data_IF_337300679382
#
_entry.id   IF_337300679382
#
_cell.length_a   1.000
_cell.length_b   1.000
_cell.length_c   1.000
_cell.angle_alpha   90.00
_cell.angle_beta   90.00
_cell.angle_gamma   90.00
#
_symmetry.space_group_name_H-M   'P 1'
#
loop_
_entity.id
_entity.type
_entity.pdbx_description
1 polymer ?
#
# COMPACT_ATOMS: atom_id res chain seq x y z
N UNK A 1 -4.06 -24.76 -9.96
CA UNK A 1 -4.32 -22.99 -9.57
C UNK A 1 -4.97 -23.04 -7.96
N UNK A 2 -4.19 -22.54 -6.74
CA UNK A 2 -4.75 -22.39 -5.81
C UNK A 2 -5.33 -21.54 -5.47
N UNK A 3 -5.86 -21.49 -4.62
CA UNK A 3 -6.98 -20.61 -3.88
C UNK A 3 -6.22 -18.99 -3.74
N UNK A 4 -5.23 -19.46 -2.91
CA UNK A 4 -4.16 -18.13 -2.42
C UNK A 4 -3.75 -17.63 -3.74
N UNK A 5 -3.58 -18.00 -4.54
CA UNK A 5 -3.04 -17.70 -5.93
C UNK A 5 -3.91 -16.67 -6.48
N UNK A 6 -5.32 -17.31 -6.64
CA UNK A 6 -6.44 -16.18 -7.38
C UNK A 6 -6.76 -15.28 -6.15
N UNK A 7 -6.62 -15.37 -5.18
CA UNK A 7 -7.14 -14.38 -4.22
C UNK A 7 -5.68 -13.17 -4.25
N UNK A 8 -4.67 -13.74 -4.25
CA UNK A 8 -3.26 -13.05 -4.86
C UNK A 8 -3.43 -11.97 -6.04
N UNK A 9 -3.75 -12.65 -6.75
CA UNK A 9 -4.21 -12.23 -8.83
C UNK A 9 -4.94 -11.01 -8.71
N UNK A 10 -6.15 -11.39 -7.62
CA UNK A 10 -7.38 -10.28 -7.62
C UNK A 10 -6.60 -8.89 -6.64
N UNK A 11 -6.05 -9.21 -5.99
CA UNK A 11 -5.42 -8.08 -5.06
C UNK A 11 -4.85 -7.33 -5.87
N UNK A 12 -3.45 -8.14 -6.58
CA UNK A 12 -3.04 -7.68 -7.66
C UNK A 12 -3.49 -6.43 -8.63
N UNK A 13 -4.48 -6.61 -8.92
CA UNK A 13 -5.68 -6.27 -9.80
C UNK A 13 -6.02 -4.95 -9.10
N UNK A 14 -6.79 -5.08 -8.27
CA UNK A 14 -6.75 -3.96 -7.54
C UNK A 14 -6.29 -3.48 -7.07
N UNK A 15 -4.61 -3.70 -6.36
CA UNK A 15 -4.15 -2.76 -6.50
C UNK A 15 -3.53 -1.72 -7.49
N UNK A 16 -3.33 -2.57 -8.68
CA UNK A 16 -3.21 -1.99 -9.94
C UNK A 16 -3.94 -1.01 -10.43
N UNK A 17 -5.28 -1.20 -9.86
CA UNK A 17 -6.18 -0.02 -10.57
C UNK A 17 -6.49 1.46 -9.71
N UNK A 18 -5.76 1.07 -8.28
CA UNK A 18 -6.03 2.08 -7.22
C UNK A 18 -4.51 2.63 -7.35
N UNK A 19 -3.61 2.28 -7.91
CA UNK A 19 -2.21 2.85 -8.29
C UNK A 19 -2.54 3.50 -9.86
N UNK A 20 -3.38 2.99 -11.20
CA UNK A 20 -3.34 4.36 -11.88
C UNK A 20 -4.10 4.88 -11.64
N UNK A 21 -5.28 5.11 -10.52
CA UNK A 21 -6.05 6.26 -10.04
C UNK A 21 -5.36 7.48 -9.56
N UNK A 22 -4.15 7.59 -8.64
CA UNK A 22 -3.62 8.25 -7.96
C UNK A 22 -1.82 8.33 -8.25
N UNK A 23 -1.26 7.48 -8.92
CA UNK A 23 0.12 7.38 -9.01
C UNK A 23 0.25 7.69 -10.52
N UNK A 24 1.04 8.77 -10.82
CA UNK A 24 1.66 8.59 -11.97
C UNK A 24 2.69 8.02 -11.93
N UNK A 25 2.99 7.17 -12.68
CA UNK A 25 3.77 5.77 -12.41
C UNK A 25 5.11 6.84 -13.24
N UNK A 26 4.55 7.63 -14.49
CA UNK A 26 6.03 8.36 -15.02
C UNK A 26 6.65 9.29 -14.65
N UNK A 27 5.80 9.86 -13.50
CA UNK A 27 6.67 11.00 -12.74
C UNK A 27 7.16 9.99 -11.75
N UNK A 28 6.85 9.23 -10.96
CA UNK A 28 7.61 8.01 -9.76
C UNK A 28 8.77 7.76 -10.69
N UNK A 29 8.66 7.32 -11.87
CA UNK A 29 9.80 6.30 -12.68
C UNK A 29 11.16 7.66 -13.59
N UNK A 30 10.44 8.94 -13.81
CA UNK A 30 11.32 9.99 -14.13
C UNK A 30 12.46 10.37 -12.93
N UNK A 31 11.37 10.32 -11.88
CA UNK A 31 12.38 10.62 -10.64
C UNK A 31 13.22 9.98 -9.57
N UNK A 32 13.23 8.61 -10.16
CA UNK A 32 13.85 7.49 -9.39
C UNK A 32 14.71 7.19 -10.33
N UNK A 33 14.98 7.61 -11.89
CA UNK A 33 15.37 7.50 -12.99
C UNK A 33 16.85 8.77 -13.18
N UNK A 34 15.94 10.12 -12.54
CA UNK A 34 17.31 11.40 -12.38
C UNK A 34 17.86 10.84 -11.48
N UNK A 35 17.28 10.63 -10.10
CA UNK A 35 18.29 10.36 -9.15
C UNK A 35 19.45 9.23 -9.30
N UNK A 36 18.74 8.48 -9.54
CA UNK A 36 20.09 6.71 -9.95
C UNK A 36 21.03 7.74 -10.56
N UNK A 37 21.16 8.58 -12.06
CA UNK A 37 21.80 8.41 -12.55
C UNK A 37 22.70 9.59 -12.11
N UNK A 38 22.53 10.19 -10.99
CA UNK A 38 23.63 10.98 -9.73
C UNK A 38 24.60 10.31 -9.29
N UNK A 39 24.29 9.21 -8.98
CA UNK A 39 24.62 7.82 -8.05
C UNK A 39 25.91 6.97 -8.27
N UNK A 40 27.19 7.23 -8.31
CA UNK A 40 27.93 6.25 -8.58
C UNK A 40 27.56 4.84 -8.24
N UNK A 41 27.30 4.37 -7.62
CA UNK A 41 26.46 2.83 -7.31
C UNK A 41 24.92 2.62 -7.21
N UNK A 42 24.31 2.45 -8.70
CA UNK A 42 23.32 2.52 -8.57
C UNK A 42 22.26 1.07 -8.00
N UNK A 43 23.07 0.51 -8.06
CA UNK A 43 22.56 -1.20 -7.52
C UNK A 43 22.28 -1.03 -5.83
N UNK A 44 23.78 -0.11 -5.28
CA UNK A 44 23.30 0.24 -3.42
C UNK A 44 22.28 0.99 -3.67
N UNK A 45 22.00 2.20 -4.27
CA UNK A 45 21.23 3.38 -4.16
C UNK A 45 19.88 2.49 -4.18
N UNK A 46 19.69 1.50 -4.91
CA UNK A 46 18.43 0.64 -4.96
C UNK A 46 18.11 -0.14 -4.07
N UNK A 47 18.81 -0.70 -4.04
CA UNK A 47 19.00 -1.38 -2.55
C UNK A 47 18.08 -0.54 -0.84
N UNK A 48 19.00 0.66 -0.58
CA UNK A 48 18.79 1.41 -0.05
C UNK A 48 17.73 2.16 -0.21
N UNK A 49 17.03 2.34 -1.25
CA UNK A 49 15.75 2.59 -1.49
C UNK A 49 14.54 1.71 -1.07
N UNK A 50 14.83 0.47 -1.42
CA UNK A 50 13.81 -0.62 -1.20
C UNK A 50 13.66 -1.04 0.51
N UNK A 51 14.62 -0.70 1.54
CA UNK A 51 15.20 -0.77 3.01
C UNK A 51 14.18 0.44 3.23
N UNK A 52 14.52 1.35 2.63
CA UNK A 52 13.92 2.43 3.05
C UNK A 52 12.58 2.52 2.81
N UNK A 53 11.70 2.24 1.72
CA UNK A 53 10.46 2.07 1.23
C UNK A 53 9.73 0.34 2.30
N UNK A 54 10.35 0.37 2.40
CA UNK A 54 9.89 -1.27 3.54
C UNK A 54 9.98 -0.70 4.96
N UNK A 55 10.97 0.20 5.76
CA UNK A 55 10.34 0.46 6.94
C UNK A 55 9.15 1.38 6.64
N UNK A 56 9.54 2.27 5.57
CA UNK A 56 8.15 3.29 5.90
C UNK A 56 6.38 2.58 5.78
N UNK A 57 6.77 1.38 4.48
CA UNK A 57 5.60 0.72 4.66
C UNK A 57 5.04 -0.07 6.16
N UNK A 58 6.12 -0.68 7.27
CA UNK A 58 5.69 -1.16 8.33
C UNK A 58 4.98 -0.42 9.00
N UNK A 59 5.68 1.06 9.12
CA UNK A 59 5.26 2.11 9.87
C UNK A 59 3.69 2.08 9.67
N UNK A 60 3.55 2.48 8.11
CA UNK A 60 1.76 2.50 7.78
C UNK A 60 1.01 1.59 7.82
N UNK A 61 1.94 -0.14 8.12
CA UNK A 61 1.07 -1.29 8.65
C UNK A 61 0.42 -0.80 9.95
N UNK A 62 1.03 -0.12 10.51
CA UNK A 62 1.20 0.21 12.23
C UNK A 62 -0.26 1.10 12.20
N UNK A 63 0.22 2.00 11.58
CA UNK A 63 -1.08 3.25 11.27
C UNK A 63 -2.52 2.52 11.02
N UNK A 64 -2.25 1.74 9.91
CA UNK A 64 -3.89 0.86 9.23
C UNK A 64 -3.82 0.06 10.26
N UNK A 65 -3.31 -0.45 11.56
CA UNK A 65 -3.46 -1.77 12.21
C UNK A 65 -4.54 -1.00 13.54
N UNK A 66 -4.32 0.37 14.02
CA UNK A 66 -4.54 1.06 14.70
C UNK A 66 -5.83 1.35 14.25
N UNK A 67 -6.07 1.84 13.06
CA UNK A 67 -7.22 2.49 12.33
C UNK A 67 -8.55 1.39 12.16
N UNK A 68 -8.01 0.55 11.73
CA UNK A 68 -8.51 -1.15 11.89
C UNK A 68 -8.83 -1.25 13.17
N UNK A 69 -8.24 -1.09 14.00
CA UNK A 69 -9.17 -1.04 15.60
C UNK A 69 -10.30 -0.26 15.74
N UNK A 70 -9.83 1.00 15.73
CA UNK A 70 -10.66 2.22 16.21
C UNK A 70 -12.19 1.62 15.07
N UNK A 71 -11.51 1.52 14.02
CA UNK A 71 -12.89 1.37 13.21
C UNK A 71 -14.03 -0.08 13.73
N UNK A 72 -13.05 -0.91 14.23
CA UNK A 72 -13.62 -2.21 14.76
C UNK A 72 -14.49 -1.71 16.10
N UNK A 73 -13.78 -1.12 16.82
CA UNK A 73 -14.49 -0.25 18.13
C UNK A 73 -15.81 0.40 17.83
N UNK A 74 -15.41 1.50 16.85
CA UNK A 74 -16.56 2.51 16.88
C UNK A 74 -17.68 1.86 16.18
N UNK A 75 -17.32 1.16 15.22
CA UNK A 75 -18.43 -0.29 14.88
C UNK A 75 -19.89 -0.97 16.01
N UNK A 76 -18.84 -1.62 17.03
CA UNK A 76 -19.28 -1.78 18.28
C UNK A 76 -20.05 -1.28 18.90
N UNK A 77 -19.53 0.22 18.94
CA UNK A 77 -20.90 1.47 19.51
C UNK A 77 -21.51 1.57 18.87
N UNK A 78 -22.19 1.46 17.66
CA UNK A 78 -23.33 1.71 17.04
C UNK A 78 -24.53 1.15 17.85
N UNK A 79 -25.52 0.76 18.18
CA UNK A 79 -26.08 0.26 19.01
C UNK A 79 -27.42 -0.02 17.37
N UNK A 80 -27.68 0.67 16.49
CA UNK A 80 -28.38 0.84 15.70
C UNK A 80 -27.90 0.35 13.90
N UNK A 81 -28.18 -0.46 13.00
CA UNK A 81 -27.74 -0.64 11.57
C UNK A 81 -28.04 0.51 10.83
N UNK A 82 -27.85 1.50 11.32
CA UNK A 82 -27.82 3.12 10.90
C UNK A 82 -27.04 2.94 9.24
N UNK A 83 -27.20 4.33 8.55
CA UNK A 83 -26.09 4.53 7.80
C UNK A 83 -24.87 4.36 8.18
N UNK A 84 -24.56 5.42 9.69
CA UNK A 84 -23.08 5.00 10.33
C UNK A 84 -22.89 3.74 10.11
N UNK A 85 -23.09 2.77 10.19
CA UNK A 85 -22.53 1.51 10.91
C UNK A 85 -22.17 0.79 9.40
N UNK A 86 -23.24 1.06 8.52
CA UNK A 86 -22.85 0.70 6.86
C UNK A 86 -21.62 1.50 6.61
N UNK A 87 -21.32 2.80 6.84
CA UNK A 87 -20.17 3.21 5.91
C UNK A 87 -19.26 3.00 6.93
N UNK A 88 -19.43 2.39 8.38
CA UNK A 88 -17.76 1.75 8.84
C UNK A 88 -17.62 0.69 8.45
N UNK A 89 -18.91 -0.53 7.73
CA UNK A 89 -18.56 -1.77 7.20
C UNK A 89 -17.65 -1.31 6.38
N UNK A 90 -17.97 -1.06 5.31
CA UNK A 90 -17.37 -0.27 3.99
C UNK A 90 -15.56 0.14 4.37
N UNK A 91 -15.51 1.04 5.26
CA UNK A 91 -14.36 1.42 5.53
C UNK A 91 -13.38 0.37 6.42
N UNK A 92 -14.12 -0.26 7.11
CA UNK A 92 -13.28 -1.90 7.57
C UNK A 92 -13.08 -2.70 5.83
N UNK A 93 -13.28 -2.95 5.28
CA UNK A 93 -13.28 -3.53 4.30
C UNK A 93 -11.62 -3.08 3.43
N UNK A 94 -12.41 -1.66 3.43
CA UNK A 94 -10.92 -0.89 3.11
C UNK A 94 -9.54 -0.89 3.51
N UNK A 95 -9.89 -0.86 4.82
CA UNK A 95 -8.59 -1.05 5.48
C UNK A 95 -8.04 -2.23 5.41
N UNK A 96 -8.78 -3.52 5.24
CA UNK A 96 -7.98 -5.21 4.87
C UNK A 96 -7.93 -5.31 3.74
N UNK A 97 -8.17 -4.54 2.84
CA UNK A 97 -7.53 -4.49 1.57
C UNK A 97 -6.53 -3.78 1.47
N UNK A 98 -6.22 -2.86 2.15
CA UNK A 98 -5.32 -1.77 2.16
C UNK A 98 -3.82 -2.34 3.17
N UNK A 99 -4.40 -3.24 3.72
CA UNK A 99 -3.34 -4.21 4.55
C UNK A 99 -2.76 -5.20 3.92
N UNK A 100 -4.00 -6.20 3.26
CA UNK A 100 -3.41 -6.90 2.29
C UNK A 100 -2.59 -6.31 0.93
N UNK A 101 -2.35 -5.53 0.51
CA UNK A 101 -1.63 -4.41 -0.51
C UNK A 101 -0.13 -4.12 0.30
N UNK A 102 -0.22 -3.95 1.39
CA UNK A 102 1.23 -3.53 2.37
C UNK A 102 1.46 -4.60 2.75
N UNK A 103 1.03 -5.71 3.19
CA UNK A 103 1.51 -6.73 3.33
C UNK A 103 2.77 -7.22 2.19
N UNK A 104 2.00 -7.41 0.96
CA UNK A 104 2.40 -7.68 -0.19
C UNK A 104 3.72 -6.39 -0.90
N UNK A 105 3.39 -5.37 -0.27
CA UNK A 105 4.82 -4.88 -0.85
C UNK A 105 6.42 -5.44 0.34
N UNK A 106 5.91 -5.40 1.31
CA UNK A 106 7.20 -6.12 2.08
C UNK A 106 7.47 -7.91 1.33
N UNK A 107 6.14 -8.54 1.57
CA UNK A 107 6.72 -10.19 1.16
C UNK A 107 7.04 -10.26 -0.06
N UNK A 108 7.43 -8.85 -1.05
CA UNK A 108 7.71 -9.32 -2.85
C UNK A 108 9.57 -9.90 -2.89
N UNK A 109 9.53 -10.90 -1.76
CA UNK A 109 11.22 -10.75 -1.22
C UNK A 109 11.58 -11.82 -2.72
N UNK A 110 12.70 -11.04 -3.44
CA UNK A 110 13.81 -11.20 -4.00
C UNK A 110 13.88 -12.86 -4.75
N UNK A 111 12.84 -12.51 -6.54
CA UNK A 111 13.39 -13.75 -6.94
C UNK A 111 15.34 -13.78 -7.36
N UNK A 112 16.21 -14.37 -6.49
CA UNK A 112 17.52 -14.34 -6.67
C UNK A 112 17.62 -15.75 -7.85
N UNK A 113 17.40 -14.63 -9.10
CA UNK A 113 17.72 -16.62 -10.04
C UNK A 113 18.40 -15.61 -11.23
N UNK A 114 19.09 -13.83 -11.19
CA UNK A 114 19.30 -13.75 -12.43
C UNK A 114 20.26 -14.46 -12.70
N UNK A 115 20.46 -14.44 -13.64
CA UNK A 115 22.16 -15.31 -14.44
C UNK A 115 23.50 -13.65 -15.07
N UNK A 116 22.77 -12.50 -15.01
CA UNK A 116 23.55 -11.47 -15.23
C UNK A 116 23.54 -10.43 -14.27
N UNK A 117 24.18 -9.63 -14.20
CA UNK A 117 24.57 -8.03 -13.58
C UNK A 117 23.49 -7.06 -13.74
N UNK A 118 23.54 -6.97 -15.30
CA UNK A 118 22.13 -6.27 -16.34
C UNK A 118 21.02 -6.60 -16.37
N UNK A 119 20.86 -7.93 -15.80
CA UNK A 119 19.26 -7.89 -15.43
C UNK A 119 18.86 -8.30 -14.15
N UNK A 120 19.94 -8.31 -13.08
CA UNK A 120 19.45 -8.34 -11.78
C UNK A 120 19.18 -6.38 -11.63
N UNK A 121 19.86 -5.90 -11.97
CA UNK A 121 19.86 -4.28 -11.81
C UNK A 121 18.69 -4.00 -12.50
N UNK A 122 18.16 -4.63 -13.43
CA UNK A 122 16.34 -4.08 -14.21
C UNK A 122 15.42 -4.32 -13.03
N UNK A 123 15.84 -5.82 -12.81
CA UNK A 123 14.58 -6.26 -11.68
C UNK A 123 14.64 -5.60 -10.65
N UNK A 124 16.07 -5.31 -10.14
CA UNK A 124 15.69 -4.04 -8.65
C UNK A 124 15.58 -2.65 -8.57
N UNK A 125 15.45 -2.56 -10.07
CA UNK A 125 14.85 -1.33 -10.53
C UNK A 125 13.35 -1.25 -10.66
N UNK A 126 12.76 -2.43 -11.15
CA UNK A 126 11.57 -2.77 -11.22
C UNK A 126 10.30 -2.74 -10.47
N UNK A 127 11.23 -3.54 -9.62
CA UNK A 127 10.83 -3.99 -7.63
C UNK A 127 10.71 -2.53 -7.05
N UNK A 128 11.96 -1.76 -6.90
CA UNK A 128 11.61 -0.60 -6.34
C UNK A 128 10.89 0.43 -6.62
N UNK A 129 10.49 0.51 -8.26
CA UNK A 129 9.77 1.57 -8.86
C UNK A 129 8.49 0.88 -8.44
N UNK A 130 8.08 -0.24 -8.26
CA UNK A 130 6.72 -0.70 -7.69
C UNK A 130 5.94 -0.86 -6.34
N UNK A 131 7.23 -1.24 -5.55
CA UNK A 131 7.29 -0.63 -4.31
C UNK A 131 7.07 0.58 -3.24
N UNK A 132 7.92 1.58 -4.18
CA UNK A 132 7.51 2.92 -4.22
C UNK A 132 5.95 3.43 -4.27
N UNK A 133 5.65 2.76 -5.94
CA UNK A 133 4.43 3.20 -6.18
C UNK A 133 3.42 2.72 -5.21
N UNK A 134 3.54 1.56 -4.59
CA UNK A 134 2.41 0.76 -3.97
C UNK A 134 2.28 1.74 -2.52
N UNK A 135 3.26 2.28 -1.99
CA UNK A 135 3.74 2.95 -0.83
C UNK A 135 3.26 4.03 -1.16
N UNK A 136 3.34 4.80 -2.08
CA UNK A 136 2.65 6.28 -2.40
C UNK A 136 1.02 6.32 -2.33
N UNK A 137 0.32 5.19 -3.24
CA UNK A 137 -0.81 5.06 -3.37
C UNK A 137 -1.18 5.27 -2.24
N UNK A 138 -1.03 3.85 -1.41
CA UNK A 138 -1.54 3.41 0.02
C UNK A 138 -1.24 4.67 1.28
N UNK A 139 -0.36 5.29 1.22
CA UNK A 139 -0.16 6.61 1.89
C UNK A 139 -1.39 7.45 1.28
N UNK A 140 -1.42 8.04 0.16
CA UNK A 140 -2.60 8.47 -0.02
C UNK A 140 -3.53 8.24 0.60
N UNK A 141 -4.39 6.83 -0.12
CA UNK A 141 -5.80 6.53 0.36
C UNK A 141 -5.75 6.02 1.79
N UNK A 142 -4.70 6.30 2.95
CA UNK A 142 -4.74 6.32 4.24
C UNK A 142 -5.53 7.67 4.78
N UNK A 143 -4.82 8.71 4.11
CA UNK A 143 -4.80 10.12 4.53
C UNK A 143 -6.27 10.17 4.17
N UNK A 144 -7.29 9.98 3.37
CA UNK A 144 -8.37 10.30 2.58
C UNK A 144 -9.28 9.33 3.69
N UNK A 145 -8.70 8.19 3.49
CA UNK A 145 -10.05 7.25 4.71
C UNK A 145 -9.87 7.89 5.84
N UNK A 146 -8.79 8.36 6.35
CA UNK A 146 -8.55 8.81 7.74
C UNK A 146 -9.37 10.02 7.59
N UNK A 147 -9.94 11.03 6.97
CA UNK A 147 -10.63 11.75 6.91
C UNK A 147 -12.36 11.41 6.97
N UNK A 148 -12.43 10.55 5.85
CA UNK A 148 -13.95 10.03 5.53
C UNK A 148 -14.19 9.35 7.07
N UNK A 149 -13.32 8.35 7.26
CA UNK A 149 -13.75 8.46 8.93
C UNK A 149 -13.94 9.26 9.96
N UNK A 150 -13.16 10.31 10.26
CA UNK A 150 -13.43 11.88 11.29
C UNK A 150 -14.83 12.14 10.83
N UNK A 151 -14.93 12.20 8.92
CA UNK A 151 -15.93 12.78 8.85
C UNK A 151 -17.76 11.91 9.06
N UNK A 152 -17.89 10.60 8.94
CA UNK A 152 -18.47 9.59 9.44
C UNK A 152 -18.69 10.03 11.26
N UNK A 153 -17.44 9.98 11.98
CA UNK A 153 -17.91 9.80 12.94
C UNK A 153 -18.26 11.00 13.54
N UNK A 154 -18.37 12.23 12.86
CA UNK A 154 -19.09 13.99 13.21
C UNK A 154 -20.58 13.66 12.76
N UNK A 155 -20.87 13.16 11.43
CA UNK A 155 -22.08 12.94 11.21
C UNK A 155 -22.93 12.46 11.56
N UNK A 156 -22.46 11.40 12.32
CA UNK A 156 -23.03 10.16 12.80
C UNK A 156 -22.11 9.59 13.95
N UNK A 157 -22.46 10.05 14.67
CA UNK A 157 -21.69 10.09 16.30
C UNK A 157 -22.43 8.51 16.51
N UNK A 158 -21.55 7.97 17.33
CA UNK A 158 -22.13 6.64 17.94
C UNK A 158 -22.88 6.66 19.07
N UNK A 159 -23.88 5.81 19.72
CA UNK A 159 -25.04 5.90 20.38
C UNK A 159 -24.40 5.58 21.83
#
# INVERSE_FOLDING_TARGET
MSVIEVFFKIFDSIARLICALVVNFDKISNRIESISQTEDNRISYFRELIDTVQSRVSILIGHVSIMLAVLIFAYTSYSDKGIGAYLIRIEIIAYLVMTAILIRCISAVSKAGSESQSDYESELVAEAKLRYGYFRAMSFYSIVFTFFLVFILMRYPPS
#
